data_IF_125208481312
#
_entry.id   IF_125208481312
#
_cell.length_a   1.000
_cell.length_b   1.000
_cell.length_c   1.000
_cell.angle_alpha   90.00
_cell.angle_beta   90.00
_cell.angle_gamma   90.00
#
_symmetry.space_group_name_H-M   'P 1'
#
loop_
_entity.id
_entity.type
_entity.pdbx_description
1 polymer ?
#
# COMPACT_ATOMS: atom_id res chain seq x y z
N UNK A 1 -17.05 10.41 -21.54
CA UNK A 1 -16.79 11.59 -21.44
C UNK A 1 -15.14 12.02 -20.52
N UNK A 2 -15.77 11.49 -19.68
CA UNK A 2 -13.96 11.31 -18.69
C UNK A 2 -12.77 10.99 -19.51
N UNK A 3 -12.85 10.10 -20.63
CA UNK A 3 -11.88 9.77 -21.05
C UNK A 3 -11.01 10.55 -22.13
N UNK A 4 -11.75 11.58 -22.43
CA UNK A 4 -11.20 12.63 -23.21
C UNK A 4 -10.54 13.72 -22.98
N UNK A 5 -10.52 14.16 -21.45
CA UNK A 5 -9.35 14.98 -20.79
C UNK A 5 -8.22 14.94 -20.60
N UNK A 6 -7.28 15.37 -21.32
CA UNK A 6 -5.82 15.39 -21.75
C UNK A 6 -5.12 15.70 -19.89
N UNK A 7 -5.79 16.11 -18.88
CA UNK A 7 -5.50 16.01 -17.58
C UNK A 7 -5.84 14.97 -16.82
N UNK A 8 -6.84 13.75 -17.41
CA UNK A 8 -7.04 12.53 -16.71
C UNK A 8 -5.64 12.05 -17.04
N UNK A 9 -5.57 12.15 -18.46
CA UNK A 9 -4.34 10.69 -19.23
C UNK A 9 -3.23 11.66 -18.32
N UNK A 10 -2.69 12.58 -18.02
CA UNK A 10 -1.08 12.81 -17.52
C UNK A 10 -1.34 12.51 -16.25
N UNK A 11 -2.26 12.98 -15.14
CA UNK A 11 -2.16 11.77 -14.33
C UNK A 11 -2.62 10.41 -13.83
N UNK A 12 -3.30 9.85 -14.78
CA UNK A 12 -2.79 8.88 -14.66
C UNK A 12 -1.47 8.32 -15.22
N UNK A 13 -0.85 8.85 -16.23
CA UNK A 13 0.32 8.00 -16.89
C UNK A 13 1.49 8.25 -15.33
N UNK A 14 1.13 9.70 -14.60
CA UNK A 14 2.32 9.78 -13.95
C UNK A 14 2.20 9.18 -12.77
N UNK A 15 0.79 9.05 -12.02
CA UNK A 15 0.05 8.44 -11.10
C UNK A 15 0.69 6.37 -11.34
N UNK A 16 0.59 6.05 -12.49
CA UNK A 16 1.39 4.82 -12.60
C UNK A 16 2.38 4.87 -12.86
N UNK A 17 3.48 5.46 -13.60
CA UNK A 17 5.07 5.20 -13.26
C UNK A 17 5.59 5.44 -12.05
N UNK A 18 4.83 6.00 -10.58
CA UNK A 18 5.10 6.31 -9.63
C UNK A 18 5.11 4.86 -9.01
N UNK A 19 3.53 4.18 -9.45
CA UNK A 19 3.36 2.84 -8.79
C UNK A 19 4.08 1.82 -8.91
N UNK A 20 4.62 1.87 -10.46
CA UNK A 20 4.96 1.04 -11.14
C UNK A 20 6.68 0.90 -10.80
N UNK A 21 7.25 2.09 -10.71
CA UNK A 21 8.60 2.37 -9.81
C UNK A 21 9.12 1.63 -8.76
N UNK A 22 7.92 1.98 -7.76
CA UNK A 22 7.72 1.77 -6.31
C UNK A 22 7.39 0.25 -6.36
N UNK A 23 6.74 -0.17 -6.90
CA UNK A 23 6.19 -1.54 -6.68
C UNK A 23 7.58 -2.27 -7.43
N UNK A 24 8.00 -2.20 -8.19
CA UNK A 24 9.29 -2.85 -9.09
C UNK A 24 10.58 -2.90 -8.00
N UNK A 25 10.97 -1.81 -7.20
CA UNK A 25 11.78 -1.40 -6.81
C UNK A 25 12.17 -1.11 -5.30
N UNK A 26 10.44 -0.61 -4.88
CA UNK A 26 10.81 0.09 -3.45
C UNK A 26 9.88 -0.51 -2.32
N UNK A 27 9.32 -1.81 -2.76
CA UNK A 27 8.43 -2.65 -2.10
C UNK A 27 6.97 -1.86 -2.00
N UNK A 28 6.85 -1.20 -2.96
CA UNK A 28 4.99 -0.46 -2.88
C UNK A 28 5.14 0.71 -2.12
N UNK A 29 5.49 1.66 -1.31
CA UNK A 29 5.20 2.25 -0.39
C UNK A 29 4.72 3.35 -0.86
N UNK A 30 4.94 3.68 -2.16
CA UNK A 30 4.32 5.38 -2.95
C UNK A 30 3.56 4.86 -3.37
N UNK A 31 3.14 3.47 -3.24
CA UNK A 31 2.05 3.02 -4.10
C UNK A 31 0.14 3.53 -4.01
N UNK A 32 0.39 4.27 -2.71
CA UNK A 32 -0.63 5.13 -2.20
C UNK A 32 -0.97 6.47 -2.94
N UNK A 33 -0.06 6.77 -3.46
CA UNK A 33 -0.10 8.17 -4.39
C UNK A 33 -0.99 7.72 -5.69
N UNK A 34 -1.62 7.00 -6.07
CA UNK A 34 -1.88 6.04 -7.46
C UNK A 34 -3.14 6.79 -7.01
N UNK A 35 -3.65 6.22 -6.34
CA UNK A 35 -5.38 6.63 -6.58
C UNK A 35 -5.58 8.16 -6.29
N UNK A 36 -5.08 8.65 -5.41
CA UNK A 36 -5.04 10.21 -5.21
C UNK A 36 -5.13 10.97 -6.56
N UNK A 37 -3.93 10.71 -7.51
CA UNK A 37 -3.79 11.36 -8.76
C UNK A 37 -4.52 11.34 -9.50
N UNK A 38 -5.41 10.03 -9.67
CA UNK A 38 -6.48 10.09 -10.30
C UNK A 38 -8.13 10.82 -9.89
N UNK A 39 -8.11 10.98 -8.42
CA UNK A 39 -9.07 11.10 -7.75
C UNK A 39 -9.12 12.49 -7.64
N UNK A 40 -8.22 13.16 -8.32
CA UNK A 40 -8.09 14.89 -8.69
C UNK A 40 -8.47 15.18 -9.89
N UNK A 41 -8.73 14.13 -10.66
CA UNK A 41 -9.75 14.15 -12.07
C UNK A 41 -11.34 13.68 -11.95
N UNK A 42 -11.43 12.90 -11.16
CA UNK A 42 -12.35 11.59 -11.03
C UNK A 42 -12.92 11.08 -9.58
N UNK A 43 -14.20 10.66 -9.30
CA UNK A 43 -14.55 9.94 -8.07
C UNK A 43 -13.45 8.65 -7.44
N UNK A 44 -13.21 8.60 -6.44
CA UNK A 44 -12.33 7.52 -5.50
C UNK A 44 -12.74 6.28 -6.14
N UNK A 45 -13.40 5.77 -5.96
CA UNK A 45 -14.20 4.79 -6.43
C UNK A 45 -13.63 3.88 -7.70
N UNK A 46 -13.75 5.24 -8.89
CA UNK A 46 -13.76 5.08 -10.10
C UNK A 46 -12.14 5.08 -9.92
N UNK A 47 -11.48 6.20 -9.33
CA UNK A 47 -10.13 5.81 -9.58
C UNK A 47 -9.47 4.67 -8.81
N UNK A 48 -10.06 3.85 -8.21
CA UNK A 48 -9.10 2.60 -7.89
C UNK A 48 -10.07 1.51 -8.47
N UNK A 49 -11.22 1.69 -9.32
CA UNK A 49 -11.41 0.32 -10.30
C UNK A 49 -10.42 0.67 -11.56
N UNK A 50 -10.16 1.81 -11.79
CA UNK A 50 -9.00 1.78 -12.79
C UNK A 50 -7.87 1.50 -12.90
N UNK A 51 -7.02 2.08 -11.61
CA UNK A 51 -6.14 1.19 -10.99
C UNK A 51 -5.93 -0.04 -10.90
N UNK A 52 -6.78 -1.09 -10.63
CA UNK A 52 -7.12 -2.14 -9.82
C UNK A 52 -6.04 -3.01 -10.88
N UNK A 53 -6.66 -3.16 -12.29
CA UNK A 53 -5.74 -4.13 -13.53
C UNK A 53 -4.37 -3.62 -13.75
N UNK A 54 -4.04 -2.43 -13.40
CA UNK A 54 -3.00 -2.28 -13.74
C UNK A 54 -1.84 -2.48 -12.57
N UNK A 55 -2.22 -2.63 -11.43
CA UNK A 55 -1.83 -3.05 -9.96
C UNK A 55 -1.83 -4.58 -9.90
N UNK A 56 -2.71 -5.26 -10.51
CA UNK A 56 -2.98 -6.65 -10.85
C UNK A 56 -2.02 -7.31 -11.99
N UNK A 57 -1.58 -6.11 -13.12
CA UNK A 57 -0.25 -6.85 -14.23
C UNK A 57 1.11 -6.12 -13.22
N UNK A 58 1.02 -5.52 -12.06
CA UNK A 58 2.29 -5.36 -11.80
C UNK A 58 2.60 -6.06 -11.07
N UNK A 59 1.93 -6.87 -10.14
CA UNK A 59 1.94 -7.71 -9.39
C UNK A 59 2.52 -9.02 -9.99
N UNK A 60 1.79 -9.50 -10.83
CA UNK A 60 2.12 -10.75 -11.70
C UNK A 60 3.17 -10.63 -12.02
N UNK A 61 3.89 -9.53 -12.60
CA UNK A 61 5.36 -9.05 -13.38
C UNK A 61 6.29 -8.93 -12.21
N UNK A 62 5.71 -8.34 -10.83
CA UNK A 62 6.43 -8.46 -9.71
C UNK A 62 7.02 -10.15 -9.01
N UNK A 63 5.35 -10.98 -9.50
CA UNK A 63 5.90 -11.76 -8.76
C UNK A 63 6.96 -13.33 -9.57
N UNK A 64 6.93 -12.92 -11.11
CA UNK A 64 8.17 -13.31 -11.92
C UNK A 64 9.37 -12.99 -11.39
N UNK A 65 9.07 -12.08 -11.77
CA UNK A 65 11.01 -11.02 -11.36
C UNK A 65 11.35 -11.61 -9.74
N UNK A 66 10.80 -11.77 -8.60
CA UNK A 66 11.21 -11.94 -7.37
C UNK A 66 10.74 -13.54 -6.99
N UNK A 67 10.93 -14.93 -7.86
CA UNK A 67 10.47 -15.92 -7.59
C UNK A 67 11.08 -16.46 -6.27
N UNK A 68 10.58 -16.92 -5.86
CA UNK A 68 11.15 -17.26 -4.36
C UNK A 68 12.34 -17.03 -3.75
N UNK A 69 11.97 -15.73 -3.31
CA UNK A 69 12.93 -14.78 -2.91
C UNK A 69 12.18 -13.80 -1.78
N UNK A 70 11.42 -14.39 -1.64
CA UNK A 70 10.36 -14.03 -0.26
C UNK A 70 10.65 -14.62 1.22
N UNK A 71 10.13 -13.86 2.28
CA UNK A 71 10.29 -14.26 3.47
C UNK A 71 8.66 -14.90 4.12
N UNK A 72 8.77 -16.22 3.97
CA UNK A 72 7.67 -17.04 4.25
C UNK A 72 7.24 -16.98 6.14
N UNK A 73 8.14 -16.65 6.52
CA UNK A 73 7.98 -16.69 8.42
C UNK A 73 7.19 -15.39 7.92
N UNK A 74 7.40 -13.98 7.65
CA UNK A 74 6.17 -13.01 7.59
C UNK A 74 5.38 -13.32 6.94
N UNK A 75 5.20 -13.52 5.67
CA UNK A 75 3.85 -13.85 4.71
C UNK A 75 3.08 -14.75 5.69
N UNK A 76 3.26 -15.78 6.33
CA UNK A 76 2.57 -16.70 7.66
C UNK A 76 1.96 -15.94 8.45
N UNK A 77 2.43 -14.29 9.07
CA UNK A 77 1.90 -13.86 10.12
C UNK A 77 1.31 -12.66 9.04
N UNK A 78 1.37 -11.85 8.19
CA UNK A 78 0.73 -10.99 7.59
C UNK A 78 -0.30 -11.37 6.25
N UNK A 79 -0.62 -12.86 5.99
CA UNK A 79 -1.99 -12.84 5.11
C UNK A 79 -2.98 -13.48 5.76
N UNK A 80 -2.61 -13.78 6.47
CA UNK A 80 -4.18 -14.07 7.72
C UNK A 80 -4.51 -13.14 7.95
N UNK A 81 -3.67 -11.69 8.60
CA UNK A 81 -4.60 -10.78 9.46
C UNK A 81 -4.59 -9.67 7.96
N UNK A 82 -4.29 -9.90 6.92
CA UNK A 82 -4.90 -8.90 5.58
C UNK A 82 -5.95 -9.36 5.35
N UNK A 83 -5.78 -10.82 5.11
CA UNK A 83 -7.17 -11.92 4.32
C UNK A 83 -9.02 -10.98 5.69
N UNK A 84 -8.21 -10.90 6.59
CA UNK A 84 -9.40 -10.49 8.26
C UNK A 84 -9.71 -8.85 7.80
N UNK A 85 -8.59 -8.29 7.00
CA UNK A 85 -8.85 -6.52 7.17
C UNK A 85 -9.54 -6.30 5.84
N UNK A 86 -9.00 -7.23 4.86
CA UNK A 86 -9.80 -7.19 3.41
C UNK A 86 -11.54 -7.65 4.03
N UNK A 87 -11.76 -8.98 4.38
CA UNK A 87 -13.04 -9.15 4.65
C UNK A 87 -13.61 -7.38 5.64
N UNK A 88 -13.28 -7.19 6.73
CA UNK A 88 -13.59 -5.68 7.60
C UNK A 88 -13.70 -4.58 6.07
N UNK A 89 -12.72 -4.11 5.53
CA UNK A 89 -13.06 -3.56 4.23
C UNK A 89 -14.20 -3.85 3.30
N UNK A 90 -14.38 -5.21 2.81
CA UNK A 90 -15.67 -5.15 1.84
C UNK A 90 -17.14 -5.13 2.95
N UNK A 91 -16.88 -5.79 3.84
CA UNK A 91 -18.13 -5.60 4.70
C UNK A 91 -18.76 -3.92 5.22
N UNK A 92 -17.56 -3.15 5.18
CA UNK A 92 -17.43 -1.59 5.80
C UNK A 92 -18.35 -0.82 4.72
N UNK A 93 -17.36 -1.00 3.31
CA UNK A 93 -17.40 -0.24 2.05
C UNK A 93 -18.73 -0.35 1.83
N UNK A 94 -19.38 -0.43 1.57
CA UNK A 94 -20.56 -0.70 1.12
C UNK A 94 -21.47 0.79 1.73
N UNK A 95 -21.16 1.34 2.58
CA UNK A 95 -21.86 2.42 2.86
C UNK A 95 -20.79 3.54 3.37
N UNK A 96 -19.79 3.57 2.62
CA UNK A 96 -18.42 4.59 2.62
C UNK A 96 -19.43 5.63 1.38
N UNK A 97 -19.28 7.05 1.28
CA UNK A 97 -19.56 8.24 0.78
C UNK A 97 -18.00 8.34 0.12
N UNK A 98 -17.95 9.08 -1.43
CA UNK A 98 -16.66 8.96 -1.54
C UNK A 98 -15.61 10.40 -1.07
N UNK A 99 -16.81 11.49 0.19
CA UNK A 99 -15.88 11.69 0.73
C UNK A 99 -15.69 11.02 2.11
N UNK A 100 -16.33 10.15 2.40
CA UNK A 100 -15.74 9.14 3.20
C UNK A 100 -13.91 8.85 3.07
N UNK A 101 -13.85 8.53 1.72
CA UNK A 101 -13.19 7.41 1.00
C UNK A 101 -12.11 8.76 0.71
N UNK A 102 -12.14 9.78 0.21
CA UNK A 102 -11.06 11.18 0.41
C UNK A 102 -10.83 11.51 1.80
N UNK A 103 -11.38 11.77 2.78
CA UNK A 103 -10.98 11.49 4.06
C UNK A 103 -9.80 10.64 4.69
N UNK A 104 -10.32 9.05 4.27
CA UNK A 104 -9.57 7.77 4.66
C UNK A 104 -8.21 8.16 4.06
N UNK A 105 -7.97 8.37 2.28
CA UNK A 105 -6.84 8.42 1.55
C UNK A 105 -6.19 9.77 2.44
N UNK A 106 -6.53 10.57 2.81
CA UNK A 106 -5.66 11.81 3.12
C UNK A 106 -5.30 11.96 4.84
N UNK A 107 -6.32 11.22 5.75
CA UNK A 107 -5.49 10.66 6.94
C UNK A 107 -4.48 9.62 6.89
N UNK A 108 -4.37 8.61 5.74
CA UNK A 108 -3.78 7.90 5.52
C UNK A 108 -2.13 8.25 5.26
N UNK A 109 -2.30 9.58 4.51
CA UNK A 109 -1.39 10.18 3.41
C UNK A 109 -0.70 11.11 4.45
N UNK A 110 -1.65 11.85 5.69
CA UNK A 110 -0.65 12.94 6.19
C UNK A 110 -0.23 12.12 7.85
N UNK A 111 -0.69 10.67 8.13
CA UNK A 111 -0.68 10.24 9.42
C UNK A 111 1.13 9.36 8.66
N UNK A 112 0.77 9.08 7.72
CA UNK A 112 2.44 8.10 7.61
C UNK A 112 3.70 9.45 6.97
N UNK A 113 3.08 10.69 6.62
CA UNK A 113 4.05 11.46 6.26
C UNK A 113 4.37 12.28 7.51
N UNK A 114 3.41 12.74 8.50
CA UNK A 114 4.13 12.84 9.72
C UNK A 114 4.79 12.03 10.40
N UNK A 115 4.39 10.71 10.35
CA UNK A 115 5.64 9.58 11.07
C UNK A 115 7.07 9.94 10.02
N UNK A 116 6.97 9.61 9.01
CA UNK A 116 8.18 9.84 7.98
C UNK A 116 8.99 10.90 8.35
N UNK A 117 8.24 12.93 8.91
CA UNK A 117 8.53 13.94 9.42
C UNK A 117 9.36 13.30 11.08
N UNK A 118 8.66 12.63 11.88
CA UNK A 118 8.89 12.36 13.36
C UNK A 118 10.58 11.48 13.17
N UNK A 119 10.52 10.83 12.81
CA UNK A 119 11.55 9.54 12.09
C UNK A 119 12.99 10.72 11.76
N UNK A 120 12.71 11.62 10.56
CA UNK A 120 13.84 12.67 9.89
C UNK A 120 14.42 13.02 11.11
N UNK A 121 13.49 14.05 11.92
CA UNK A 121 14.07 14.85 12.49
C UNK A 121 14.28 14.46 13.76
N UNK A 122 15.05 13.07 14.12
CA UNK A 122 15.31 12.35 15.15
C UNK A 122 14.13 12.43 16.36
N UNK A 123 13.41 12.77 16.58
CA UNK A 123 12.75 13.05 17.71
C UNK A 123 12.30 11.80 18.06
N UNK A 124 12.60 10.80 16.84
CA UNK A 124 12.35 9.11 17.96
C UNK A 124 13.35 8.80 18.44
N UNK A 125 13.97 8.39 19.77
CA UNK A 125 15.26 7.63 20.06
C UNK A 125 15.04 6.73 19.29
N UNK A 126 16.19 6.21 18.57
CA UNK A 126 16.42 4.88 18.05
C UNK A 126 16.15 4.18 18.90
N UNK A 127 14.78 3.31 18.90
CA UNK A 127 15.05 2.40 19.66
C UNK A 127 15.65 1.29 19.26
N UNK A 128 16.65 0.51 19.84
CA UNK A 128 17.21 -0.43 20.15
C UNK A 128 16.01 -1.34 18.57
N UNK A 129 17.14 -2.57 18.19
CA UNK A 129 16.24 -3.09 17.03
C UNK A 129 15.54 -4.42 17.53
N UNK A 130 14.22 -4.32 18.35
CA UNK A 130 13.39 -5.09 18.84
C UNK A 130 12.75 -5.55 17.72
N UNK A 131 13.21 -7.22 17.58
CA UNK A 131 12.37 -8.07 15.96
C UNK A 131 10.50 -7.65 16.77
N UNK A 132 10.13 -6.55 16.20
CA UNK A 132 8.52 -6.71 16.25
C UNK A 132 7.94 -8.00 16.55
N UNK A 133 7.20 -7.76 17.90
CA UNK A 133 6.40 -8.86 17.71
C UNK A 133 5.35 -9.41 16.99
N UNK A 134 5.03 -10.40 16.97
CA UNK A 134 3.90 -11.65 16.07
C UNK A 134 3.17 -10.98 15.98
N UNK A 135 1.90 -9.89 16.97
CA UNK A 135 1.06 -9.27 16.98
C UNK A 135 1.60 -7.84 16.49
N UNK A 136 2.53 -6.96 16.56
CA UNK A 136 2.79 -5.93 15.87
C UNK A 136 2.74 -5.97 13.97
N UNK A 137 3.23 -7.34 13.88
CA UNK A 137 2.92 -7.95 12.28
C UNK A 137 1.78 -7.59 11.71
N UNK A 138 0.97 -8.50 12.40
CA UNK A 138 -0.25 -9.21 12.47
C UNK A 138 -1.17 -7.59 11.95
N UNK A 139 -1.25 -7.03 13.31
CA UNK A 139 -1.92 -5.64 13.73
C UNK A 139 -1.45 -4.49 12.50
N UNK A 140 -0.63 -4.89 12.04
CA UNK A 140 -0.19 -3.68 10.54
C UNK A 140 -0.87 -4.32 9.34
N UNK A 141 -0.84 -5.83 9.47
CA UNK A 141 -1.25 -6.59 8.18
C UNK A 141 -2.36 -6.61 7.72
N UNK A 142 -3.06 -6.66 9.26
CA UNK A 142 -4.80 -6.07 9.02
C UNK A 142 -5.07 -5.03 8.37
N UNK A 143 -3.82 -4.11 9.06
CA UNK A 143 -4.31 -2.46 8.35
C UNK A 143 -4.08 -2.26 7.10
N UNK A 144 -3.23 -3.24 6.85
CA UNK A 144 -2.70 -3.10 5.18
C UNK A 144 -4.01 -3.88 4.18
N UNK A 145 -4.05 -4.85 4.65
CA UNK A 145 -5.16 -5.32 4.14
C UNK A 145 -6.52 -4.93 3.92
N UNK A 146 -7.11 -3.99 4.58
CA UNK A 146 -8.00 -3.14 5.18
C UNK A 146 -7.77 -1.95 3.79
N UNK A 147 -6.72 -1.20 4.05
CA UNK A 147 -6.26 0.13 3.79
C UNK A 147 -6.01 -0.69 1.89
N UNK A 148 -5.33 -1.62 1.71
CA UNK A 148 -5.20 -2.27 0.38
C UNK A 148 -6.77 -2.17 -0.59
N UNK A 149 -8.03 -3.07 0.09
CA UNK A 149 -8.97 -3.33 -0.62
C UNK A 149 -9.80 -1.73 -0.17
N UNK A 150 -9.52 -1.06 0.21
CA UNK A 150 -10.33 0.34 0.29
C UNK A 150 -9.92 1.34 -0.87
N UNK A 151 -8.76 1.75 -0.76
CA UNK A 151 -8.40 3.04 -1.61
C UNK A 151 -6.78 2.04 -2.49
N UNK A 152 -6.01 0.96 -2.07
CA UNK A 152 -4.90 0.54 -2.20
C UNK A 152 -4.13 1.10 -2.09
N UNK A 153 -4.00 1.61 -0.60
CA UNK A 153 -2.77 2.02 0.23
C UNK A 153 -2.45 1.18 1.33
N UNK A 154 -2.70 0.03 1.01
CA UNK A 154 -1.80 -1.01 2.00
C UNK A 154 -0.08 -0.71 2.25
N UNK A 155 0.61 0.57 1.54
CA UNK A 155 1.95 -0.28 1.53
C UNK A 155 2.19 0.85 2.47
N UNK A 156 2.15 1.94 3.32
CA UNK A 156 2.19 2.17 4.34
C UNK A 156 2.30 1.41 5.48
N UNK A 157 1.18 0.93 5.77
CA UNK A 157 0.63 0.40 6.86
C UNK A 157 1.85 -1.03 7.29
N UNK A 158 2.08 -1.75 5.46
CA UNK A 158 2.73 -2.52 5.45
C UNK A 158 4.46 -2.56 5.35
N UNK A 159 4.65 -1.14 5.54
CA UNK A 159 6.01 -0.75 5.74
C UNK A 159 6.58 -0.28 7.53
N UNK A 160 5.13 -0.09 7.77
CA UNK A 160 5.44 0.09 9.39
C UNK A 160 5.80 -1.34 10.27
N UNK A 161 5.07 -2.90 9.46
CA UNK A 161 5.31 -4.06 9.73
C UNK A 161 6.63 -4.42 9.50
N UNK A 162 7.06 -4.40 8.30
CA UNK A 162 8.39 -5.15 7.75
C UNK A 162 9.49 -4.56 8.15
N UNK A 163 9.21 -3.08 7.73
CA UNK A 163 10.49 -1.98 7.74
C UNK A 163 11.87 -2.14 9.34
N UNK A 164 11.37 -2.41 10.41
CA UNK A 164 11.64 -2.48 11.56
C UNK A 164 12.08 -4.11 11.68
N UNK A 165 11.91 -5.19 10.81
CA UNK A 165 12.27 -6.52 10.61
C UNK A 165 14.31 -6.09 10.07
N UNK A 166 14.22 -5.04 9.20
CA UNK A 166 15.61 -4.83 8.26
C UNK A 166 15.99 -6.10 7.84
N UNK A 167 14.81 -6.75 6.78
CA UNK A 167 15.18 -7.58 5.90
C UNK A 167 15.86 -7.23 4.82
N UNK A 168 16.71 -7.91 3.96
CA UNK A 168 17.54 -7.76 2.68
C UNK A 168 16.23 -6.99 1.67
N UNK A 169 16.85 -5.84 1.20
CA UNK A 169 16.21 -4.88 0.08
C UNK A 169 15.30 -5.72 -0.53
N UNK A 170 15.67 -7.15 -1.41
CA UNK A 170 15.87 -8.27 -2.52
C UNK A 170 14.27 -8.75 -1.59
N UNK A 171 14.71 -9.72 -0.48
CA UNK A 171 13.68 -10.08 0.39
C UNK A 171 12.76 -9.04 0.69
N UNK A 172 12.76 -8.34 0.95
CA UNK A 172 11.86 -7.26 1.33
C UNK A 172 10.98 -6.61 0.65
N UNK A 173 11.54 -6.60 -0.96
CA UNK A 173 10.50 -5.95 -2.22
C UNK A 173 9.78 -7.50 -2.52
N UNK A 174 10.54 -8.68 -2.73
CA UNK A 174 9.85 -9.82 -3.16
C UNK A 174 8.39 -10.47 -2.27
N UNK A 175 8.76 -9.99 -0.75
CA UNK A 175 7.76 -9.90 0.09
C UNK A 175 6.41 -9.24 0.36
N UNK A 176 6.61 -7.88 -0.22
CA UNK A 176 5.78 -6.80 -0.61
C UNK A 176 4.57 -7.59 -1.95
N UNK A 177 5.30 -7.75 -2.46
CA UNK A 177 4.58 -8.63 -3.95
C UNK A 177 4.02 -9.41 -3.49
N UNK A 178 4.30 -10.33 -3.34
CA UNK A 178 3.95 -11.54 -2.76
C UNK A 178 2.49 -11.21 -1.87
N UNK A 179 2.60 -10.40 -0.79
CA UNK A 179 1.56 -9.51 0.17
C UNK A 179 0.31 -8.92 -0.60
N UNK A 180 0.74 -8.30 -1.74
CA UNK A 180 -0.42 -7.45 -2.48
C UNK A 180 -0.86 -8.59 -4.08
N UNK A 181 -0.89 -9.47 -4.36
CA UNK A 181 -1.41 -10.70 -4.96
C UNK A 181 -1.88 -11.16 -4.79
#
# INVERSE_FOLDING_TARGET
MLIQDPLFWGLALIGLLIVGVSKGGFGGGLGVVGVPFLAAAIPVNQAAAIMLPCLIIMDITGLYGWRGQWCWIQLRRLLPAAALGVCLGGLGFHGLSDNALRVMIGGIGLGFGIQWWIQHLGLNHRSEPSLPSAWHTRFWGMVAGFTSFSVHAGGPPLQVALLPQRLDPKIYAATTVVFFT
#
